data_IF_669573856290
#
_entry.id   IF_669573856290
#
_cell.length_a   1.000
_cell.length_b   1.000
_cell.length_c   1.000
_cell.angle_alpha   90.00
_cell.angle_beta   90.00
_cell.angle_gamma   90.00
#
_symmetry.space_group_name_H-M   'P 1'
#
loop_
_entity.id
_entity.type
_entity.pdbx_description
1 polymer ?
#
# COMPACT_ATOMS: atom_id res chain seq x y z
N UNK A 1 11.04 -31.14 7.37
CA UNK A 1 10.45 -29.90 6.61
C UNK A 1 10.72 -28.79 6.51
N UNK A 2 11.66 -28.37 5.99
CA UNK A 2 11.73 -26.98 6.12
C UNK A 2 11.49 -26.15 5.00
N UNK A 3 10.71 -25.18 4.86
CA UNK A 3 11.07 -24.14 4.03
C UNK A 3 9.30 -23.35 4.74
N UNK A 4 9.79 -22.13 5.55
CA UNK A 4 9.45 -20.86 5.84
C UNK A 4 10.37 -19.39 5.14
N UNK A 5 9.77 -18.62 5.11
CA UNK A 5 8.35 -17.85 5.21
C UNK A 5 7.60 -17.01 4.51
N UNK A 6 6.09 -16.85 4.91
CA UNK A 6 5.31 -16.08 4.17
C UNK A 6 5.59 -14.86 3.88
N UNK A 7 6.09 -14.03 3.20
CA UNK A 7 7.35 -12.88 2.95
C UNK A 7 6.76 -12.49 1.58
N UNK A 8 6.98 -13.54 0.39
CA UNK A 8 6.37 -12.97 -0.94
C UNK A 8 4.81 -12.72 -1.04
N UNK A 9 3.83 -12.78 -0.39
CA UNK A 9 2.59 -11.68 -0.22
C UNK A 9 2.44 -10.88 0.28
N UNK A 10 3.75 -9.84 1.05
CA UNK A 10 3.81 -8.88 0.99
C UNK A 10 4.94 -7.91 -0.13
N UNK A 11 5.24 -8.63 -0.54
CA UNK A 11 6.04 -7.97 -1.55
C UNK A 11 5.04 -7.54 -2.76
N UNK A 12 5.79 -6.23 -3.17
CA UNK A 12 4.39 -4.94 -4.39
C UNK A 12 4.79 -6.15 -5.41
N UNK A 13 3.24 -6.38 -5.72
CA UNK A 13 2.90 -7.42 -7.25
C UNK A 13 3.29 -6.42 -8.54
N UNK A 14 4.00 -5.29 -8.36
CA UNK A 14 4.39 -4.97 -9.75
C UNK A 14 6.04 -5.27 -9.91
N UNK A 15 6.68 -5.06 -9.08
CA UNK A 15 8.06 -4.74 -9.27
C UNK A 15 8.67 -6.30 -8.53
N UNK A 16 8.11 -6.96 -7.61
CA UNK A 16 8.22 -7.87 -6.76
C UNK A 16 9.65 -8.06 -6.38
N UNK A 17 9.72 -7.19 -6.19
CA UNK A 17 11.30 -6.59 -5.33
C UNK A 17 11.59 -6.02 -4.22
N UNK A 18 10.04 -4.71 -4.15
CA UNK A 18 10.26 -4.01 -2.90
C UNK A 18 9.16 -4.21 -2.10
N UNK A 19 9.29 -4.45 -1.08
CA UNK A 19 7.61 -4.19 0.02
C UNK A 19 6.55 -3.41 -0.33
N UNK A 20 5.38 -3.45 0.11
CA UNK A 20 4.48 -2.86 -0.30
C UNK A 20 4.61 -1.82 1.02
N UNK A 21 4.76 -1.10 0.73
CA UNK A 21 4.92 0.38 1.68
C UNK A 21 3.89 1.65 0.98
N UNK A 22 3.26 1.33 0.27
CA UNK A 22 2.56 2.29 -0.11
C UNK A 22 0.71 2.38 -0.53
N UNK A 23 0.39 3.15 -0.51
CA UNK A 23 -1.23 2.47 -0.16
C UNK A 23 -2.15 3.86 -1.11
N UNK A 24 -2.84 3.38 -1.99
CA UNK A 24 -3.63 3.58 -2.90
C UNK A 24 -4.65 4.73 -2.08
N UNK A 25 -4.82 6.26 -2.20
CA UNK A 25 -6.00 7.06 -1.30
C UNK A 25 -7.53 6.77 -1.63
N UNK A 26 -7.51 6.63 -3.22
CA UNK A 26 -9.08 6.85 -3.78
C UNK A 26 -9.71 5.35 -3.26
N UNK A 27 -8.89 3.94 -3.21
CA UNK A 27 -9.35 2.93 -2.91
C UNK A 27 -9.58 2.06 -2.04
N UNK A 28 -7.95 2.34 -0.75
CA UNK A 28 -7.72 2.02 0.27
C UNK A 28 -6.59 0.39 -0.13
N UNK A 29 -6.09 0.23 -1.49
CA UNK A 29 -5.45 -1.16 -1.76
C UNK A 29 -4.23 -0.74 -1.55
N UNK A 30 -3.48 -1.84 -1.10
CA UNK A 30 -2.75 -1.50 -0.79
C UNK A 30 -1.80 -3.19 -1.64
N UNK A 31 -1.25 -2.92 -2.57
CA UNK A 31 -0.57 -3.81 -3.78
C UNK A 31 0.59 -3.81 -4.40
N UNK A 32 1.32 -2.06 -4.04
CA UNK A 32 2.29 -1.70 -4.49
C UNK A 32 3.45 -1.09 -3.72
N UNK A 33 4.70 -0.85 -3.78
CA UNK A 33 5.68 -0.09 -3.32
C UNK A 33 5.15 1.27 -3.84
N UNK A 34 6.22 2.43 -3.48
CA UNK A 34 5.65 3.77 -3.37
C UNK A 34 6.87 3.72 -5.30
N UNK A 35 7.41 3.27 -5.39
CA UNK A 35 8.23 3.68 -6.37
C UNK A 35 7.24 2.80 -7.49
N UNK A 36 6.31 2.01 -8.05
CA UNK A 36 5.53 1.56 -9.07
C UNK A 36 4.51 2.50 -8.62
N UNK A 37 3.67 2.54 -7.53
CA UNK A 37 2.73 3.49 -7.65
C UNK A 37 3.08 4.67 -8.12
N UNK A 38 4.03 5.51 -7.58
CA UNK A 38 4.49 6.39 -8.29
C UNK A 38 4.09 6.78 -9.91
N UNK A 39 4.30 5.66 -10.38
CA UNK A 39 4.42 5.57 -11.98
C UNK A 39 3.03 4.92 -12.63
N UNK A 40 1.83 4.70 -11.28
CA UNK A 40 0.52 4.32 -11.92
C UNK A 40 -0.20 5.63 -11.78
N UNK A 41 -0.92 5.62 -12.14
CA UNK A 41 -2.12 6.36 -12.33
C UNK A 41 -3.46 5.96 -12.29
N UNK A 42 -3.88 4.66 -12.05
CA UNK A 42 -4.95 3.62 -11.49
C UNK A 42 -4.78 2.42 -10.82
N UNK A 43 -5.79 1.90 -9.93
CA UNK A 43 -5.44 1.09 -9.31
C UNK A 43 -5.76 -0.35 -10.06
N UNK A 44 -4.41 -1.60 -9.96
CA UNK A 44 -4.81 -2.42 -10.46
C UNK A 44 -5.75 -3.38 -9.94
N UNK A 45 -6.21 -3.21 -9.22
CA UNK A 45 -7.79 -3.86 -8.37
C UNK A 45 -8.70 -3.57 -8.72
N UNK A 46 -9.11 -2.16 -8.56
CA UNK A 46 -10.14 -1.72 -8.63
C UNK A 46 -10.65 -0.43 -10.53
N UNK A 47 -9.34 -0.26 -10.73
CA UNK A 47 -9.37 0.42 -11.83
C UNK A 47 -9.06 2.40 -11.35
N UNK A 48 -9.83 2.26 -10.54
CA UNK A 48 -10.41 3.68 -10.07
C UNK A 48 -9.16 4.18 -9.87
N UNK A 49 -8.82 5.65 -10.46
CA UNK A 49 -7.47 6.77 -10.33
C UNK A 49 -7.47 6.65 -9.24
N UNK A 50 -6.17 6.95 -8.95
CA UNK A 50 -5.30 7.32 -7.98
C UNK A 50 -4.61 8.46 -8.04
N UNK A 51 -4.48 9.07 -6.85
CA UNK A 51 -3.62 10.10 -6.53
C UNK A 51 -2.55 9.66 -5.56
N UNK A 52 -1.30 9.05 -6.30
CA UNK A 52 -0.01 8.52 -4.81
C UNK A 52 0.27 9.63 -4.44
N UNK A 53 0.14 9.65 -2.83
CA UNK A 53 0.83 10.40 -1.60
C UNK A 53 2.07 9.53 -1.28
N UNK A 54 3.04 10.10 -1.39
CA UNK A 54 4.71 9.56 -0.67
C UNK A 54 4.85 9.28 0.37
N UNK A 55 3.72 8.75 1.68
CA UNK A 55 3.74 10.02 2.37
C UNK A 55 3.42 8.63 3.76
N UNK A 56 4.54 7.84 3.97
CA UNK A 56 4.56 6.72 5.39
C UNK A 56 5.32 8.40 6.08
N UNK A 57 5.91 9.65 5.21
CA UNK A 57 6.17 10.34 6.14
C UNK A 57 4.85 11.52 6.31
N UNK A 58 3.80 11.10 6.19
CA UNK A 58 2.45 12.20 6.35
C UNK A 58 2.08 11.70 7.58
N UNK A 59 1.56 12.65 8.21
CA UNK A 59 1.16 12.37 9.75
C UNK A 59 -0.15 11.45 9.64
N UNK A 60 -0.52 10.44 8.68
CA UNK A 60 -1.33 9.48 8.40
C UNK A 60 -0.73 8.12 8.67
N UNK A 61 -0.86 7.21 10.09
CA UNK A 61 -0.31 5.94 10.07
C UNK A 61 -1.75 5.54 9.25
N UNK A 62 -0.91 4.02 7.92
CA UNK A 62 -2.12 3.42 7.92
C UNK A 62 -2.14 1.96 8.81
N UNK A 63 -3.20 1.30 8.91
CA UNK A 63 -3.41 0.69 9.88
C UNK A 63 -4.22 -0.47 9.04
N UNK A 64 -4.11 -1.98 8.84
CA UNK A 64 -4.71 -2.92 8.21
C UNK A 64 -6.03 -3.28 9.06
N UNK A 65 -7.70 -3.05 8.15
CA UNK A 65 -8.98 -3.08 8.62
C UNK A 65 -9.46 -3.86 7.68
N UNK A 66 -10.46 -4.25 8.56
CA UNK A 66 -11.46 -5.55 7.72
C UNK A 66 -12.28 -5.23 6.52
N UNK A 67 -11.76 -4.25 6.03
CA UNK A 67 -12.43 -3.97 5.03
C UNK A 67 -11.03 -2.51 4.12
N UNK A 68 -10.13 -3.34 4.34
CA UNK A 68 -8.54 -2.70 3.34
C UNK A 68 -7.76 -2.02 4.55
N UNK A 69 -7.31 -0.71 3.69
CA UNK A 69 -6.34 -0.32 5.32
C UNK A 69 -6.65 1.19 5.33
N UNK A 70 -6.98 1.49 6.34
CA UNK A 70 -7.55 2.43 6.86
C UNK A 70 -6.27 3.46 7.30
N UNK A 71 -6.92 4.89 6.89
CA UNK A 71 -5.33 5.88 7.47
C UNK A 71 -6.11 6.64 8.69
N UNK A 72 -5.26 6.52 9.77
CA UNK A 72 -5.41 7.06 10.86
C UNK A 72 -4.65 8.77 11.01
N UNK A 73 -5.02 9.62 11.61
CA UNK A 73 -4.27 10.64 11.88
C UNK A 73 -3.12 10.20 13.07
N UNK A 74 -2.20 10.05 13.12
CA UNK A 74 -1.26 10.06 14.27
C UNK A 74 -1.25 11.66 14.82
N UNK A 75 -2.05 11.74 15.82
CA UNK A 75 -2.23 13.27 16.25
C UNK A 75 -3.35 13.61 16.37
N UNK A 76 -4.69 12.83 16.33
CA UNK A 76 -6.21 13.56 16.67
C UNK A 76 -6.17 13.42 18.52
N UNK A 77 -6.11 14.83 19.33
CA UNK A 77 -6.48 14.65 20.65
C UNK A 77 -7.65 14.27 21.00
#
# INVERSE_FOLDING_TARGET
>A
GGSGPAVEENLCKICMDSPIDCVLLECGHMVTCTKCGKRMSECPICRQYVILNDTIHSPFTVFPSSNGYRRKLSGGL
#
